data_IF_306920098815
#
_entry.id   IF_306920098815
#
_cell.length_a   1.000
_cell.length_b   1.000
_cell.length_c   1.000
_cell.angle_alpha   90.00
_cell.angle_beta   90.00
_cell.angle_gamma   90.00
#
_symmetry.space_group_name_H-M   'P 1'
#
loop_
_entity.id
_entity.type
_entity.pdbx_description
1 polymer ?
#
# COMPACT_ATOMS: atom_id res chain seq x y z
N UNK A 1 2.36 8.27 -21.36
CA UNK A 1 3.24 7.43 -20.65
C UNK A 1 4.30 8.41 -20.28
N UNK A 2 5.45 7.83 -19.44
CA UNK A 2 6.54 8.44 -19.28
C UNK A 2 7.61 8.68 -20.29
N UNK A 3 8.96 9.36 -20.03
CA UNK A 3 9.66 9.77 -20.47
C UNK A 3 10.69 8.06 -20.01
N UNK A 4 11.80 7.40 -21.10
CA UNK A 4 12.27 6.61 -20.71
C UNK A 4 13.35 6.72 -19.31
N UNK A 5 13.41 5.85 -18.61
CA UNK A 5 14.24 5.66 -17.92
C UNK A 5 14.97 4.64 -17.81
N UNK A 6 16.43 4.32 -16.91
CA UNK A 6 16.94 3.09 -17.23
C UNK A 6 16.09 2.49 -16.16
N UNK A 7 16.27 1.09 -16.32
CA UNK A 7 15.55 -0.50 -15.60
C UNK A 7 15.87 -0.28 -14.43
N UNK A 8 17.29 -0.10 -14.06
CA UNK A 8 18.39 0.13 -12.90
C UNK A 8 17.31 1.07 -11.99
N UNK A 9 17.92 1.93 -12.46
CA UNK A 9 17.13 3.68 -11.91
C UNK A 9 15.86 3.43 -11.21
N UNK A 10 14.25 3.09 -11.97
CA UNK A 10 13.29 2.60 -11.62
C UNK A 10 13.60 1.42 -10.59
N UNK A 11 14.05 0.10 -10.82
CA UNK A 11 14.30 -0.83 -9.79
C UNK A 11 14.58 -0.02 -8.39
N UNK A 12 15.26 1.02 -8.52
CA UNK A 12 16.05 1.40 -7.29
C UNK A 12 14.71 2.52 -6.79
N UNK A 13 13.84 2.82 -7.24
CA UNK A 13 12.62 3.95 -6.82
C UNK A 13 11.60 2.76 -6.55
N UNK A 14 11.86 2.05 -6.87
CA UNK A 14 9.84 0.77 -6.46
C UNK A 14 10.36 -0.15 -5.36
N UNK A 15 11.91 -0.29 -5.02
CA UNK A 15 12.69 -0.73 -3.87
C UNK A 15 12.12 0.32 -2.82
N UNK A 16 12.94 1.62 -2.89
CA UNK A 16 12.54 2.83 -1.57
C UNK A 16 11.18 3.03 -1.69
N UNK A 17 10.46 2.94 -3.01
CA UNK A 17 8.86 3.29 -2.78
C UNK A 17 8.12 1.96 -1.63
N UNK A 18 8.77 1.32 -2.15
CA UNK A 18 8.05 -0.19 -1.05
C UNK A 18 8.52 0.09 0.48
N UNK A 19 9.62 0.04 0.42
CA UNK A 19 9.88 0.48 1.86
C UNK A 19 9.13 1.53 2.78
N UNK A 20 9.23 2.64 1.67
CA UNK A 20 8.08 3.61 2.47
C UNK A 20 6.83 3.81 2.58
N UNK A 21 6.69 3.04 1.52
CA UNK A 21 5.00 2.81 1.74
C UNK A 21 4.74 1.90 3.33
N UNK A 22 5.87 0.50 3.11
CA UNK A 22 5.03 0.12 4.22
C UNK A 22 6.01 0.83 5.30
N UNK A 23 6.52 1.47 5.83
CA UNK A 23 7.36 2.27 6.95
C UNK A 23 5.92 3.41 7.08
N UNK A 24 5.30 4.24 6.30
CA UNK A 24 3.68 5.24 6.12
C UNK A 24 2.80 4.60 7.05
N UNK A 25 2.81 2.79 6.14
CA UNK A 25 1.58 2.39 6.37
C UNK A 25 1.83 1.87 8.26
N UNK A 26 3.24 1.22 8.81
CA UNK A 26 2.97 1.22 10.16
C UNK A 26 2.98 1.98 11.06
N UNK A 27 3.37 3.25 10.63
CA UNK A 27 3.10 4.54 11.44
C UNK A 27 1.59 5.27 11.44
N UNK A 28 1.21 4.75 10.64
CA UNK A 28 -0.37 5.68 10.55
C UNK A 28 -1.30 4.49 11.55
N UNK A 29 -0.77 3.30 11.15
CA UNK A 29 -2.10 2.00 11.45
C UNK A 29 -0.74 1.22 12.50
N UNK A 30 -0.49 1.83 13.98
CA UNK A 30 0.08 0.63 14.46
C UNK A 30 -0.73 0.33 16.03
N UNK A 31 -1.18 -0.59 15.15
CA UNK A 31 -2.07 -1.63 15.47
C UNK A 31 -1.54 -3.32 15.55
N UNK A 32 -2.15 -3.99 16.21
CA UNK A 32 -1.94 -5.74 15.94
C UNK A 32 -2.93 -6.22 14.15
N UNK A 33 -3.91 -5.79 14.54
CA UNK A 33 -4.94 -6.15 13.19
C UNK A 33 -3.68 -5.35 11.57
N UNK A 34 -2.91 -4.11 11.84
CA UNK A 34 -1.96 -3.73 10.69
C UNK A 34 -0.87 -4.03 10.55
N UNK A 35 -0.60 -4.87 11.82
CA UNK A 35 0.91 -5.68 11.61
C UNK A 35 0.71 -7.21 11.28
N UNK A 36 -0.60 -7.76 11.50
CA UNK A 36 -0.73 -9.04 10.74
C UNK A 36 -1.28 -8.68 8.99
N UNK A 37 -1.80 -7.59 8.82
CA UNK A 37 -1.49 -7.46 7.00
C UNK A 37 -0.65 -6.69 6.25
N UNK A 38 0.85 -6.47 7.29
CA UNK A 38 1.72 -6.14 6.84
C UNK A 38 2.71 -7.76 6.94
N UNK A 39 2.43 -7.86 7.60
CA UNK A 39 3.42 -9.50 7.64
C UNK A 39 3.05 -10.81 6.46
N UNK A 40 1.74 -11.04 6.90
CA UNK A 40 0.91 -11.57 5.93
C UNK A 40 0.51 -11.60 4.77
N UNK A 41 0.46 -10.14 4.21
CA UNK A 41 -0.08 -9.70 2.99
C UNK A 41 0.80 -8.46 2.20
N UNK A 42 1.14 -7.54 2.88
CA UNK A 42 1.78 -6.33 2.29
C UNK A 42 3.42 -6.91 2.07
N UNK A 43 4.18 -7.62 2.69
CA UNK A 43 5.35 -8.25 2.40
C UNK A 43 5.50 -8.93 2.06
N UNK A 44 5.00 -10.03 2.18
CA UNK A 44 4.99 -11.09 1.13
C UNK A 44 4.60 -10.68 -0.42
N UNK A 45 3.62 -10.00 -0.79
CA UNK A 45 3.22 -9.31 -1.73
C UNK A 45 4.27 -8.47 -2.40
N UNK A 46 4.66 -7.74 -1.71
CA UNK A 46 6.23 -6.51 -1.56
C UNK A 46 7.33 -7.59 -2.50
N UNK A 47 7.14 -8.70 -1.64
CA UNK A 47 8.68 -9.40 -1.62
C UNK A 47 8.42 -9.88 -3.34
N UNK A 48 7.63 -10.45 -3.58
CA UNK A 48 7.08 -11.14 -5.13
C UNK A 48 7.21 -9.59 -5.98
N UNK A 49 6.77 -8.51 -5.59
CA UNK A 49 6.83 -7.28 -6.87
C UNK A 49 8.56 -6.89 -7.70
N UNK A 50 9.13 -7.10 -6.00
CA UNK A 50 10.32 -6.32 -6.16
C UNK A 50 11.23 -7.76 -7.01
N UNK A 51 11.17 -8.81 -6.13
CA UNK A 51 11.73 -9.69 -6.95
C UNK A 51 11.57 -10.07 -8.41
N UNK A 52 10.71 -9.81 -8.99
CA UNK A 52 10.00 -9.88 -9.89
C UNK A 52 10.64 -8.48 -10.84
N UNK A 53 10.88 -7.74 -10.77
CA UNK A 53 11.54 -6.24 -11.45
C UNK A 53 13.02 -6.70 -11.03
N UNK A 54 13.56 -6.81 -9.89
CA UNK A 54 14.94 -7.31 -9.61
C UNK A 54 15.10 -8.47 -10.67
N UNK A 55 14.85 -9.34 -11.15
CA UNK A 55 15.23 -10.61 -11.66
C UNK A 55 15.26 -10.11 -13.00
N UNK A 56 14.00 -9.42 -13.14
CA UNK A 56 13.97 -8.49 -14.88
C UNK A 56 15.03 -7.26 -14.89
N UNK A 57 15.40 -6.53 -14.02
CA UNK A 57 16.72 -5.91 -14.36
C UNK A 57 18.14 -6.80 -14.63
N UNK A 58 18.10 -7.66 -14.08
CA UNK A 58 19.62 -9.00 -13.90
C UNK A 58 19.58 -9.24 -15.47
N UNK A 59 17.91 -9.93 -15.85
CA UNK A 59 17.86 -10.43 -17.40
C UNK A 59 18.68 -8.92 -18.27
N UNK A 60 18.33 -7.81 -18.04
CA UNK A 60 18.30 -6.86 -19.06
C UNK A 60 19.16 -5.03 -18.75
N UNK A 61 19.96 -5.62 -17.99
CA UNK A 61 20.59 -4.66 -17.65
C UNK A 61 20.92 -3.43 -18.17
N UNK A 62 21.06 -3.30 -19.68
CA UNK A 62 21.28 -1.68 -20.17
C UNK A 62 19.71 -1.83 -20.88
N UNK A 63 18.50 -2.21 -20.24
CA UNK A 63 17.07 -1.36 -20.97
C UNK A 63 16.66 -0.22 -20.32
N UNK A 64 15.64 0.04 -20.93
CA UNK A 64 15.09 1.22 -20.22
C UNK A 64 13.44 0.93 -20.47
N UNK A 65 13.01 1.52 -19.78
CA UNK A 65 11.87 1.27 -19.18
C UNK A 65 10.77 2.59 -19.17
N UNK A 66 9.54 2.48 -19.82
CA UNK A 66 8.43 3.26 -19.67
C UNK A 66 7.39 2.67 -18.92
N UNK A 67 6.40 3.58 -18.27
CA UNK A 67 5.28 2.89 -17.50
C UNK A 67 3.88 4.42 -17.75
N UNK A 68 2.89 3.82 -17.11
CA UNK A 68 1.62 4.76 -17.28
C UNK A 68 1.74 5.52 -16.18
N UNK A 69 1.47 6.44 -16.15
CA UNK A 69 0.95 7.67 -15.37
C UNK A 69 0.05 7.91 -14.73
N UNK A 70 -0.65 7.58 -15.01
CA UNK A 70 -1.98 7.58 -15.05
C UNK A 70 -2.12 6.24 -13.41
N UNK A 71 -1.82 5.03 -14.10
CA UNK A 71 -1.87 4.15 -12.73
C UNK A 71 -0.87 4.27 -11.70
N UNK A 72 -0.07 5.44 -11.97
CA UNK A 72 1.07 5.86 -10.73
C UNK A 72 -0.08 6.70 -9.80
N UNK A 73 -1.10 7.09 -10.53
CA UNK A 73 -1.61 8.12 -9.65
C UNK A 73 -2.91 7.13 -9.22
N UNK A 74 -3.40 5.90 -9.50
CA UNK A 74 -4.12 5.13 -9.62
C UNK A 74 -3.77 4.60 -7.80
N UNK A 75 -2.26 4.06 -8.13
CA UNK A 75 -2.14 3.51 -6.61
C UNK A 75 -1.74 4.30 -5.89
N UNK A 76 -1.01 5.16 -5.81
CA UNK A 76 -1.11 7.05 -4.96
C UNK A 76 -2.92 6.83 -3.76
N UNK A 77 -3.79 7.35 -4.97
CA UNK A 77 -4.80 7.22 -4.40
C UNK A 77 -5.66 5.93 -3.43
N UNK A 78 -5.47 4.79 -4.23
CA UNK A 78 -5.66 3.61 -3.61
C UNK A 78 -4.87 3.26 -2.07
N UNK A 79 -3.80 3.67 -2.29
CA UNK A 79 -2.57 3.96 -1.08
C UNK A 79 -3.02 4.53 0.24
N UNK A 80 -3.66 6.40 -0.51
CA UNK A 80 -4.10 7.09 0.24
C UNK A 80 -5.51 6.51 0.85
N UNK A 81 -6.43 5.77 0.25
CA UNK A 81 -7.79 5.43 0.86
C UNK A 81 -7.41 3.95 2.02
N UNK A 82 -6.41 3.64 1.51
CA UNK A 82 -6.33 2.40 2.40
C UNK A 82 -5.69 2.57 3.96
N UNK A 83 -4.99 4.14 3.37
CA UNK A 83 -4.24 4.32 4.75
C UNK A 83 -4.99 5.09 5.84
N UNK A 84 -6.17 6.01 5.31
CA UNK A 84 -7.29 6.62 6.02
C UNK A 84 -8.13 5.85 6.47
N UNK A 85 -8.58 4.37 6.03
CA UNK A 85 -9.32 3.45 6.18
C UNK A 85 -8.31 2.20 6.92
N UNK A 86 -7.52 2.51 7.30
CA UNK A 86 -7.02 1.24 8.04
C UNK A 86 -7.03 1.42 9.79
N UNK A 87 -6.93 0.54 10.48
CA UNK A 87 -7.25 0.63 11.84
C UNK A 87 -6.30 0.94 12.02
N UNK A 88 -6.27 1.98 13.18
CA UNK A 88 -5.34 3.10 13.89
C UNK A 88 -5.60 3.09 15.52
N UNK A 89 -6.41 3.19 15.40
CA UNK A 89 -7.26 2.68 17.47
C UNK A 89 -8.01 1.45 17.84
N UNK A 90 -7.59 0.08 18.18
CA UNK A 90 -7.83 -1.12 18.53
C UNK A 90 -8.23 -0.63 20.39
N UNK A 91 -8.51 0.06 21.13
CA UNK A 91 -8.52 -0.43 22.09
C UNK A 91 -9.52 -0.96 22.54
N UNK A 92 -9.14 -1.92 23.32
CA UNK A 92 -9.48 -2.94 23.76
C UNK A 92 -10.29 -3.75 23.33
N UNK A 93 -9.17 -4.24 22.41
CA UNK A 93 -9.50 -5.31 21.05
C UNK A 93 -10.35 -6.81 21.69
N UNK A 94 -11.04 -7.32 21.31
CA UNK A 94 -11.32 -8.64 21.53
C UNK A 94 -12.36 -8.85 20.38
N UNK A 95 -12.04 -10.13 19.75
CA UNK A 95 -12.68 -10.99 18.47
C UNK A 95 -14.59 -10.44 18.62
N UNK A 96 -14.95 -9.50 17.35
CA UNK A 96 -16.21 -9.48 17.38
C UNK A 96 -15.99 -8.09 17.54
N UNK A 97 -15.07 -7.33 17.63
CA UNK A 97 -15.23 -5.45 17.76
C UNK A 97 -14.88 -4.90 16.93
N UNK A 98 -15.08 -4.00 16.47
CA UNK A 98 -14.60 -3.19 15.39
C UNK A 98 -13.85 -2.15 15.71
N UNK A 99 -12.55 -1.90 15.40
CA UNK A 99 -11.63 -0.83 15.68
C UNK A 99 -11.68 0.37 14.75
N UNK A 100 -11.21 1.73 15.33
CA UNK A 100 -11.59 2.60 14.87
C UNK A 100 -10.80 2.93 13.59
N UNK A 101 -10.78 3.32 12.45
CA UNK A 101 -9.80 3.72 11.40
C UNK A 101 -9.41 5.38 11.79
N UNK A 102 -8.15 5.31 11.23
CA UNK A 102 -6.96 6.48 10.93
C UNK A 102 -7.83 7.75 11.09
N UNK A 103 -8.83 8.21 9.74
CA UNK A 103 -9.84 9.16 9.86
C UNK A 103 -10.54 9.15 10.77
N UNK A 104 -10.95 8.16 11.70
CA UNK A 104 -11.54 8.46 12.84
C UNK A 104 -11.05 9.06 14.46
N UNK A 105 -10.02 8.91 13.84
CA UNK A 105 -8.91 9.00 15.29
C UNK A 105 -8.65 10.25 15.05
N UNK A 106 -8.33 10.49 13.67
CA UNK A 106 -8.19 12.45 13.24
C UNK A 106 -9.12 13.17 13.67
N UNK A 107 -10.36 12.98 13.32
CA UNK A 107 -11.70 13.40 13.66
C UNK A 107 -12.47 13.97 14.78
N UNK A 108 -12.43 12.47 15.72
CA UNK A 108 -12.92 12.45 16.72
C UNK A 108 -11.89 13.26 17.72
N UNK A 109 -13.01 13.91 18.44
CA UNK A 109 -12.59 14.72 19.93
C UNK A 109 -12.94 13.64 21.39
N UNK A 110 -13.35 12.95 21.06
CA UNK A 110 -13.84 11.95 21.83
C UNK A 110 -11.97 11.11 22.43
N UNK A 111 -12.62 11.15 23.79
CA UNK A 111 -11.14 10.40 24.69
C UNK A 111 -11.15 8.41 24.18
N UNK A 112 -10.42 8.58 24.59
CA UNK A 112 -10.24 6.54 24.20
C UNK A 112 -10.94 6.22 24.88
N UNK A 113 -11.40 6.65 26.47
CA UNK A 113 -12.17 5.62 27.00
C UNK A 113 -13.78 5.43 26.66
N UNK A 114 -13.95 6.59 25.65
CA UNK A 114 -15.59 6.94 25.41
C UNK A 114 -15.83 5.85 24.02
N UNK A 115 -14.55 5.56 23.09
CA UNK A 115 -14.71 4.59 22.19
C UNK A 115 -14.74 2.98 22.46
N UNK A 116 -14.69 2.56 23.81
CA UNK A 116 -14.90 1.26 24.09
C UNK A 116 -16.85 1.38 24.43
N UNK A 117 -17.18 2.15 24.93
CA UNK A 117 -18.87 1.96 24.83
C UNK A 117 -19.91 2.40 23.70
N UNK A 118 -19.22 3.04 22.76
CA UNK A 118 -20.50 3.50 21.63
C UNK A 118 -19.48 2.70 20.56
N UNK A 119 -21.21 2.40 19.70
CA UNK A 119 -20.69 1.54 18.39
C UNK A 119 -19.80 3.05 17.73
N UNK A 120 -19.08 2.30 16.55
CA UNK A 120 -18.38 2.85 15.66
C UNK A 120 -19.57 3.20 14.56
N UNK A 121 -19.59 4.77 15.08
CA UNK A 121 -20.55 4.99 13.80
C UNK A 121 -20.12 5.60 12.35
N UNK A 122 -18.91 5.27 12.26
CA UNK A 122 -18.17 4.66 10.21
C UNK A 122 -18.29 3.60 10.41
N UNK A 123 -19.05 2.11 10.60
CA UNK A 123 -18.76 0.82 10.09
C UNK A 123 -18.31 0.58 8.57
N UNK A 124 -18.78 1.58 7.90
CA UNK A 124 -18.97 1.61 6.41
C UNK A 124 -17.17 2.22 5.72
N UNK A 125 -16.59 2.81 6.47
CA UNK A 125 -14.69 3.15 6.49
C UNK A 125 -14.25 2.35 6.97
N UNK A 126 -14.74 1.10 7.98
CA UNK A 126 -13.79 -0.07 8.27
C UNK A 126 -14.11 -1.12 7.42
N UNK A 127 -15.38 -1.38 6.55
CA UNK A 127 -15.35 -2.39 5.65
C UNK A 127 -15.08 -1.86 4.03
N UNK A 128 -14.68 -0.71 4.16
CA UNK A 128 -13.87 -0.14 3.26
C UNK A 128 -12.37 -0.32 2.90
N UNK A 129 -11.82 -1.10 4.00
CA UNK A 129 -10.06 -0.96 4.12
C UNK A 129 -9.72 -2.26 3.31
N UNK A 130 -10.20 -3.16 3.67
CA UNK A 130 -10.16 -4.47 2.63
C UNK A 130 -10.28 -4.34 0.84
N UNK A 131 -11.46 -3.72 0.49
CA UNK A 131 -11.63 -3.17 -0.20
C UNK A 131 -10.67 -2.53 -1.32
N UNK A 132 -10.18 -1.18 -0.30
CA UNK A 132 -9.16 -0.61 -0.53
C UNK A 132 -7.67 -1.22 -1.08
N UNK A 133 -7.41 -1.89 0.08
CA UNK A 133 -6.38 -2.59 -0.22
C UNK A 133 -6.30 -3.40 -1.38
N UNK A 134 -7.62 -4.31 -1.48
CA UNK A 134 -7.68 -5.24 -2.60
C UNK A 134 -7.27 -4.61 -3.61
N UNK A 135 -8.00 -3.07 -4.55
CA UNK A 135 -7.94 -2.55 -5.21
C UNK A 135 -6.45 -1.91 -5.57
N UNK A 136 -5.69 -1.87 -4.15
CA UNK A 136 -4.52 -1.58 -4.07
C UNK A 136 -3.31 -2.00 -4.78
N UNK A 137 -3.91 -3.39 -4.20
CA UNK A 137 -2.39 -4.26 -4.81
C UNK A 137 -3.08 -4.97 -6.06
N UNK A 138 -4.08 -4.85 -6.90
CA UNK A 138 -4.57 -5.36 -8.16
C UNK A 138 -3.81 -3.87 -9.07
N UNK A 139 -3.84 -2.66 -8.40
CA UNK A 139 -3.31 -1.10 -9.32
C UNK A 139 -2.20 -1.64 -9.48
N UNK A 140 -1.30 -2.13 -8.46
CA UNK A 140 0.41 -2.63 -8.38
C UNK A 140 0.79 -3.49 -9.33
N UNK A 141 -0.58 -4.55 -9.15
CA UNK A 141 0.37 -5.59 -10.21
C UNK A 141 -0.58 -4.92 -12.10
N UNK A 142 -1.55 -4.48 -12.01
CA UNK A 142 -1.40 -4.21 -13.53
C UNK A 142 -0.58 -2.83 -13.92
N UNK A 143 0.22 -2.13 -13.35
CA UNK A 143 0.96 -0.80 -13.34
C UNK A 143 2.46 -2.14 -13.65
N UNK A 144 2.75 -2.82 -13.07
CA UNK A 144 3.76 -3.59 -13.12
C UNK A 144 4.16 -4.19 -14.89
N UNK A 145 2.73 -4.68 -14.60
CA UNK A 145 2.47 -5.31 -16.09
C UNK A 145 1.91 -4.26 -17.56
N UNK A 146 1.60 -3.51 -17.04
CA UNK A 146 2.18 -1.97 -18.39
C UNK A 146 3.46 -1.81 -18.38
N UNK A 147 4.21 -1.90 -17.80
CA UNK A 147 5.53 -1.71 -18.28
C UNK A 147 5.77 -2.45 -19.66
N UNK A 148 7.03 -0.69 -20.26
CA UNK A 148 6.89 -1.00 -21.16
C UNK A 148 8.48 -1.03 -21.66
N UNK A 149 9.32 -2.39 -21.62
CA UNK A 149 10.73 -2.25 -21.15
C UNK A 149 11.73 -2.32 -22.56
N UNK A 150 11.90 -1.59 -22.90
CA UNK A 150 13.01 -1.47 -24.26
C UNK A 150 14.66 -2.01 -23.97
N UNK A 151 14.90 -3.19 -24.60
CA UNK A 151 16.57 -3.31 -24.87
C UNK A 151 16.80 -2.66 -25.90
N UNK A 152 18.05 -1.12 -25.16
CA UNK A 152 19.50 -0.73 -25.63
C UNK A 152 20.01 -2.07 -26.43
N UNK A 153 19.80 -1.77 -28.10
CA UNK A 153 20.71 -2.17 -28.49
C UNK A 153 22.36 -2.41 -28.57
N UNK A 154 23.11 -2.92 -28.00
CA UNK A 154 24.43 -2.91 -27.56
C UNK A 154 25.39 -3.07 -29.10
#
# INVERSE_FOLDING_TARGET
>A
MSKAIALKQFTRYFCIYTVASLFVYLLTSFTSPAGIIVIFVLLPFYSLCVASIVSTNLKNRHATVRYNKYLLGCILLFQGIKILTSPASCYGWYQGRSCYSFIQELFSNENLNDFANKTPHWETVETSFPIALVLYLIAIVIFLATLRIHKVAE
#
